data_IF_976754776520
#
_entry.id   IF_976754776520
#
_cell.length_a   1.000
_cell.length_b   1.000
_cell.length_c   1.000
_cell.angle_alpha   90.00
_cell.angle_beta   90.00
_cell.angle_gamma   90.00
#
_symmetry.space_group_name_H-M   'P 1'
#
loop_
_entity.id
_entity.type
_entity.pdbx_description
1 polymer ?
#
# COMPACT_ATOMS: atom_id res chain seq x y z
N UNK A 1 1.47 5.23 8.19
CA UNK A 1 1.10 4.08 7.98
C UNK A 1 1.65 2.69 8.79
N UNK A 2 0.72 1.71 9.05
CA UNK A 2 1.04 0.83 9.84
C UNK A 2 0.95 -0.33 9.03
N UNK A 3 2.62 -1.41 8.76
CA UNK A 3 2.68 -1.92 7.83
C UNK A 3 2.98 -3.09 8.84
N UNK A 4 2.69 -4.51 8.22
CA UNK A 4 2.45 -5.28 9.19
C UNK A 4 3.47 -7.34 8.18
N UNK A 5 4.01 -7.78 8.89
CA UNK A 5 4.60 -8.53 8.32
C UNK A 5 4.22 -9.80 8.29
N UNK A 6 4.07 -10.87 7.48
CA UNK A 6 3.66 -11.89 7.40
C UNK A 6 4.41 -13.03 6.73
N UNK A 7 5.37 -13.53 7.89
CA UNK A 7 6.68 -14.11 7.32
C UNK A 7 7.09 -15.62 8.25
N UNK A 8 7.63 -16.38 7.53
CA UNK A 8 8.40 -17.71 8.58
C UNK A 8 9.26 -17.10 9.97
N UNK A 9 9.97 -18.08 10.37
CA UNK A 9 10.50 -17.78 11.61
C UNK A 9 11.61 -16.72 11.45
N UNK A 10 12.41 -16.93 10.49
CA UNK A 10 13.39 -15.87 9.90
C UNK A 10 12.48 -14.58 9.73
N UNK A 11 11.71 -14.28 9.40
CA UNK A 11 11.18 -12.81 9.10
C UNK A 11 10.53 -11.95 10.61
N UNK A 12 10.17 -13.34 11.41
CA UNK A 12 9.28 -12.95 12.45
C UNK A 12 10.55 -12.82 13.01
N UNK A 13 11.62 -12.96 13.20
CA UNK A 13 13.08 -12.86 14.59
C UNK A 13 13.08 -11.52 13.74
N UNK A 14 13.63 -11.38 12.62
CA UNK A 14 13.50 -9.72 12.06
C UNK A 14 12.71 -8.54 12.43
N UNK A 15 11.82 -9.26 12.11
CA UNK A 15 10.59 -8.12 12.27
C UNK A 15 10.62 -8.06 14.05
N UNK A 16 10.73 -9.03 14.84
CA UNK A 16 10.62 -8.49 16.50
C UNK A 16 11.74 -7.69 16.90
N UNK A 17 13.17 -8.36 16.09
CA UNK A 17 14.46 -6.86 16.35
C UNK A 17 13.62 -5.74 15.93
N UNK A 18 13.06 -5.45 14.95
CA UNK A 18 13.08 -3.58 14.16
C UNK A 18 11.20 -3.30 14.84
N UNK A 19 11.12 -4.00 16.01
CA UNK A 19 9.62 -3.79 16.39
C UNK A 19 8.41 -3.48 15.55
N UNK A 20 8.67 -4.37 14.40
CA UNK A 20 7.43 -3.84 13.65
C UNK A 20 6.36 -5.36 13.67
N UNK A 21 5.25 -5.28 13.52
CA UNK A 21 3.95 -6.15 14.23
C UNK A 21 4.30 -7.19 13.34
N UNK A 22 4.71 -8.46 13.40
CA UNK A 22 4.25 -9.35 12.70
C UNK A 22 3.15 -10.37 13.09
N UNK A 23 2.97 -11.34 11.96
CA UNK A 23 1.81 -12.73 12.40
C UNK A 23 2.49 -13.74 11.54
N UNK A 24 2.80 -14.79 12.58
CA UNK A 24 3.30 -16.05 11.95
C UNK A 24 2.53 -16.99 11.15
N UNK A 25 2.63 -17.95 10.47
CA UNK A 25 1.78 -19.03 10.12
C UNK A 25 0.58 -19.76 10.79
N UNK A 26 0.92 -20.39 12.10
CA UNK A 26 -0.01 -20.34 13.23
C UNK A 26 -1.09 -19.65 13.36
N UNK A 27 -0.80 -18.20 13.70
CA UNK A 27 -1.68 -17.11 14.04
C UNK A 27 -2.35 -16.99 12.48
N UNK A 28 -2.09 -16.78 11.49
CA UNK A 28 -2.71 -16.94 10.04
C UNK A 28 -4.01 -18.17 10.16
N UNK A 29 -3.45 -19.56 10.42
CA UNK A 29 -4.37 -20.27 10.79
C UNK A 29 -5.49 -20.84 11.55
N UNK A 30 -4.97 -19.86 12.60
CA UNK A 30 -5.90 -19.58 13.70
C UNK A 30 -7.30 -18.50 13.11
N UNK A 31 -6.67 -17.63 12.36
CA UNK A 31 -7.93 -16.60 11.61
C UNK A 31 -8.37 -17.06 10.62
N UNK A 32 -7.85 -18.52 9.79
CA UNK A 32 -8.64 -18.81 8.84
C UNK A 32 -10.01 -19.10 9.39
N UNK A 33 -11.25 -18.78 8.28
CA UNK A 33 -12.78 -18.73 8.79
C UNK A 33 -13.13 -17.86 9.46
N UNK A 34 -12.28 -17.00 10.42
CA UNK A 34 -13.15 -16.03 11.21
C UNK A 34 -13.03 -14.91 10.38
N UNK A 35 -14.22 -14.78 9.35
CA UNK A 35 -14.03 -13.38 8.05
C UNK A 35 -14.39 -11.89 9.41
N UNK A 36 -14.77 -12.33 10.32
CA UNK A 36 -14.64 -10.99 11.49
C UNK A 36 -13.53 -10.17 11.80
N UNK A 37 -12.44 -10.78 12.63
CA UNK A 37 -10.99 -11.13 12.90
C UNK A 37 -10.24 -10.71 11.36
N UNK A 38 -10.44 -11.05 10.24
CA UNK A 38 -9.67 -10.61 9.01
C UNK A 38 -9.85 -9.59 8.84
N UNK A 39 -11.53 -9.04 8.58
CA UNK A 39 -11.79 -7.58 8.58
C UNK A 39 -11.26 -6.33 9.70
N UNK A 40 -11.02 -7.01 10.75
CA UNK A 40 -10.37 -5.98 12.46
C UNK A 40 -9.05 -6.08 11.53
N UNK A 41 -8.17 -6.76 11.29
CA UNK A 41 -6.46 -7.00 10.74
C UNK A 41 -6.75 -6.11 9.72
N UNK A 42 -7.67 -6.56 8.81
CA UNK A 42 -7.35 -5.50 7.40
C UNK A 42 -7.76 -4.14 8.28
N UNK A 43 -8.32 -3.67 9.03
CA UNK A 43 -8.91 -2.35 9.30
C UNK A 43 -7.72 -1.56 10.58
N UNK A 44 -6.72 -2.34 10.92
CA UNK A 44 -5.83 -2.07 11.90
C UNK A 44 -4.45 -1.49 10.62
N UNK A 45 -3.95 -2.13 10.01
CA UNK A 45 -2.95 -1.75 9.30
C UNK A 45 -3.08 -2.01 7.92
N UNK A 46 -2.70 -0.77 7.13
CA UNK A 46 -2.61 -0.20 6.56
C UNK A 46 -1.81 -1.00 4.85
N UNK A 47 -0.82 -1.54 4.64
CA UNK A 47 -0.21 -2.89 4.35
C UNK A 47 0.56 -3.82 4.60
N UNK A 48 0.39 -5.10 3.83
CA UNK A 48 1.08 -5.92 4.46
C UNK A 48 2.19 -6.52 3.22
N UNK A 49 3.34 -7.31 4.24
CA UNK A 49 4.43 -7.57 3.50
C UNK A 49 3.65 -9.37 3.83
N UNK A 50 4.70 -9.65 2.55
CA UNK A 50 5.00 -11.51 2.83
C UNK A 50 6.16 -12.04 2.07
N UNK A 51 6.46 -13.20 2.78
CA UNK A 51 7.88 -13.89 2.83
C UNK A 51 6.98 -14.88 1.38
N UNK A 52 8.28 -14.87 0.29
CA UNK A 52 7.89 -15.76 -0.74
C UNK A 52 7.41 -16.91 -0.51
N UNK A 53 7.21 -17.81 0.45
CA UNK A 53 7.16 -18.94 0.58
C UNK A 53 5.39 -18.76 1.13
N UNK A 54 5.04 -17.75 1.69
CA UNK A 54 3.79 -17.43 2.38
C UNK A 54 3.00 -17.02 1.03
N UNK A 55 3.37 -16.09 -0.20
CA UNK A 55 2.65 -15.40 -0.92
C UNK A 55 1.95 -16.30 -1.60
N UNK A 56 2.05 -17.43 -1.80
CA UNK A 56 1.02 -18.45 -2.51
C UNK A 56 0.42 -18.99 -1.44
N UNK A 57 0.21 -19.40 -0.13
CA UNK A 57 -0.74 -19.81 0.70
C UNK A 57 -1.62 -18.81 0.85
N UNK A 58 -1.68 -17.31 1.24
CA UNK A 58 -2.35 -16.67 1.67
C UNK A 58 -3.48 -16.48 1.16
N UNK A 59 -4.05 -16.85 -0.32
CA UNK A 59 -5.33 -16.20 -1.16
C UNK A 59 -6.09 -17.49 -0.05
N UNK A 60 -5.89 -18.81 0.24
CA UNK A 60 -6.16 -19.90 0.75
C UNK A 60 -6.79 -19.78 2.59
N UNK A 61 -5.41 -19.17 3.00
CA UNK A 61 -5.09 -19.05 4.42
C UNK A 61 -6.71 -18.16 4.67
N UNK A 62 -6.35 -16.88 4.54
CA UNK A 62 -6.68 -15.58 4.96
C UNK A 62 -8.09 -15.30 4.06
N UNK A 63 -8.50 -16.20 2.74
CA UNK A 63 -9.76 -16.00 2.16
C UNK A 63 -9.93 -14.03 1.32
N UNK A 64 -11.24 -14.53 0.46
CA UNK A 64 -10.94 -13.26 -0.09
C UNK A 64 -11.36 -11.77 0.77
N UNK A 65 -10.91 -11.50 2.38
CA UNK A 65 -10.89 -10.74 3.16
C UNK A 65 -10.23 -9.61 2.70
N UNK A 66 -8.85 -9.91 2.19
CA UNK A 66 -7.41 -8.97 2.27
C UNK A 66 -7.89 -8.47 0.96
N UNK A 67 -8.20 -9.32 -0.23
CA UNK A 67 -8.02 -8.53 -1.34
C UNK A 67 -9.06 -7.89 -1.94
N UNK A 68 -10.51 -8.18 -1.38
CA UNK A 68 -11.25 -7.32 -1.22
C UNK A 68 -11.18 -5.84 -0.33
N UNK A 69 -10.51 -6.11 0.77
CA UNK A 69 -9.98 -5.06 1.28
C UNK A 69 -8.72 -3.86 0.17
N UNK A 70 -8.39 -4.59 -0.57
CA UNK A 70 -6.90 -4.16 -1.58
C UNK A 70 -6.04 -3.80 -0.86
N UNK A 71 -5.81 -4.60 -0.03
CA UNK A 71 -4.36 -4.67 0.76
C UNK A 71 -3.92 -6.12 0.28
N UNK A 72 -3.36 -6.55 -0.79
CA UNK A 72 -2.52 -7.46 -1.33
C UNK A 72 -1.88 -7.33 -0.46
N UNK A 73 -0.89 -8.34 0.13
CA UNK A 73 0.50 -8.37 1.02
C UNK A 73 1.69 -7.80 -0.70
N UNK A 74 2.64 -7.27 -0.53
CA UNK A 74 3.90 -7.34 -1.20
C UNK A 74 4.51 -8.06 -0.88
N UNK A 75 5.53 -8.60 -1.99
CA UNK A 75 6.68 -9.94 -1.54
C UNK A 75 7.90 -9.08 -1.05
N UNK A 76 8.21 -10.23 -0.16
CA UNK A 76 9.18 -9.45 0.92
C UNK A 76 10.65 -11.21 0.84
N UNK A 77 11.80 -10.59 0.08
CA UNK A 77 12.35 -11.47 0.12
C UNK A 77 13.35 -11.84 0.88
N UNK A 78 14.26 -13.03 1.12
CA UNK A 78 15.13 -13.14 1.94
C UNK A 78 16.59 -12.42 1.72
N UNK A 79 16.37 -11.91 0.83
CA UNK A 79 17.91 -11.00 0.31
C UNK A 79 17.70 -9.59 0.63
N UNK A 80 16.51 -9.04 0.68
CA UNK A 80 16.36 -7.47 0.52
C UNK A 80 16.25 -7.82 2.31
N UNK A 81 16.79 -6.33 3.29
CA UNK A 81 16.39 -5.72 4.07
C UNK A 81 15.21 -5.11 4.27
N UNK A 82 14.25 -5.69 4.93
CA UNK A 82 13.04 -5.75 5.57
C UNK A 82 12.41 -3.90 5.84
N UNK A 83 13.43 -3.34 6.49
CA UNK A 83 13.64 -1.97 6.77
C UNK A 83 13.46 -1.08 5.45
N UNK A 84 14.38 -1.63 4.19
CA UNK A 84 14.40 -0.77 3.24
C UNK A 84 12.73 -0.77 2.64
N UNK A 85 12.60 -2.37 2.19
CA UNK A 85 11.05 -2.36 1.62
C UNK A 85 9.96 -1.77 2.65
N UNK A 86 9.94 -1.96 3.89
CA UNK A 86 9.48 -1.11 4.55
C UNK A 86 8.86 0.15 4.49
N UNK A 87 10.08 0.86 4.37
CA UNK A 87 10.06 2.39 3.78
C UNK A 87 9.68 2.53 2.60
N UNK A 88 10.20 1.62 1.53
CA UNK A 88 9.43 2.09 0.31
C UNK A 88 8.33 1.69 0.15
N UNK A 89 7.39 0.85 1.05
CA UNK A 89 5.99 0.92 0.74
C UNK A 89 5.25 1.63 1.99
N UNK A 90 5.76 2.70 2.52
CA UNK A 90 5.40 3.77 3.48
C UNK A 90 5.54 4.76 2.45
N UNK A 91 6.61 4.97 1.26
CA UNK A 91 6.95 5.77 0.03
C UNK A 91 5.75 5.57 -0.96
N UNK A 92 5.78 3.93 -1.75
CA UNK A 92 4.93 3.88 -2.27
C UNK A 92 3.32 4.17 -2.02
N UNK A 93 2.75 5.11 -3.15
CA UNK A 93 1.26 5.60 -3.45
C UNK A 93 0.45 4.54 -4.27
N UNK A 94 -0.06 3.73 -4.66
CA UNK A 94 -1.12 3.13 -5.06
C UNK A 94 -1.83 3.23 -5.88
N UNK A 95 -1.67 3.57 -7.22
CA UNK A 95 -2.85 3.84 -8.02
C UNK A 95 -3.52 3.37 -8.08
N UNK A 96 -5.37 2.81 -8.19
CA UNK A 96 -5.93 2.08 -8.51
C UNK A 96 -7.19 2.72 -9.45
N UNK A 97 -6.74 2.33 -10.76
CA UNK A 97 -8.27 2.63 -11.25
C UNK A 97 -9.19 1.51 -11.24
N UNK A 98 -10.77 2.19 -10.31
CA UNK A 98 -11.69 0.84 -11.28
C UNK A 98 -12.69 1.41 -12.18
N UNK A 99 -13.87 1.13 -12.12
CA UNK A 99 -14.65 1.69 -13.46
C UNK A 99 -15.32 3.01 -13.32
N UNK A 100 -14.41 3.67 -12.46
CA UNK A 100 -14.59 5.34 -12.54
C UNK A 100 -13.50 6.11 -13.23
N UNK A 101 -13.35 7.18 -13.80
CA UNK A 101 -13.06 7.91 -14.95
C UNK A 101 -12.07 8.84 -13.85
N UNK A 102 -12.43 9.22 -12.62
CA UNK A 102 -11.54 9.94 -11.42
C UNK A 102 -11.19 9.51 -10.80
N UNK A 103 -9.59 9.54 -10.63
CA UNK A 103 -8.67 9.20 -9.32
C UNK A 103 -8.51 10.42 -8.48
N UNK A 104 -8.53 10.13 -7.07
CA UNK A 104 -8.09 10.73 -6.22
C UNK A 104 -6.97 10.34 -5.55
N UNK A 105 -5.77 10.66 -5.00
CA UNK A 105 -4.34 9.97 -4.39
C UNK A 105 -4.25 11.57 -3.64
N UNK A 106 -3.49 11.16 -2.76
CA UNK A 106 -3.07 11.48 -1.64
C UNK A 106 -1.41 11.67 -1.62
N UNK A 107 -1.03 12.96 -2.36
CA UNK A 107 0.62 13.40 -2.55
C UNK A 107 1.72 13.84 -1.67
N UNK A 108 1.09 14.29 -0.45
CA UNK A 108 1.62 14.70 0.27
C UNK A 108 1.01 15.04 1.57
N UNK A 109 2.06 15.66 2.81
CA UNK A 109 1.88 15.73 3.54
C UNK A 109 1.78 17.52 4.18
N UNK A 110 0.85 18.10 4.90
CA UNK A 110 0.80 19.49 5.74
C UNK A 110 2.65 19.60 6.62
N UNK A 111 3.32 19.04 6.70
CA UNK A 111 4.61 19.03 7.19
C UNK A 111 6.14 18.77 6.44
N UNK A 112 5.61 18.60 5.20
CA UNK A 112 6.36 18.88 3.59
C UNK A 112 6.69 19.89 3.33
N UNK A 113 7.91 20.19 2.86
CA UNK A 113 8.62 21.66 2.15
C UNK A 113 7.56 21.68 0.68
N UNK A 114 7.63 23.03 0.58
CA UNK A 114 6.90 23.28 -0.79
C UNK A 114 7.42 22.96 -1.64
N UNK A 115 8.97 22.44 -2.04
CA UNK A 115 9.71 22.05 -3.39
C UNK A 115 9.51 20.52 -3.13
N UNK A 116 9.42 19.70 -2.11
CA UNK A 116 9.41 18.60 -1.91
C UNK A 116 7.70 18.21 -2.41
N UNK A 117 6.89 18.99 -2.16
CA UNK A 117 5.25 19.08 -2.98
C UNK A 117 5.39 19.14 -3.73
N UNK A 118 5.81 19.96 -4.61
CA UNK A 118 6.03 20.27 -6.15
C UNK A 118 6.72 19.10 -6.97
N UNK A 119 7.57 18.75 -6.26
CA UNK A 119 7.80 17.56 -7.00
C UNK A 119 7.24 15.93 -7.12
N UNK A 120 6.83 15.64 -5.55
CA UNK A 120 5.85 14.61 -5.67
C UNK A 120 4.46 14.96 -6.71
N UNK A 121 4.07 15.83 -6.81
CA UNK A 121 3.03 15.83 -7.63
C UNK A 121 3.87 16.20 -9.04
N UNK A 122 4.60 16.66 -9.53
CA UNK A 122 5.25 16.31 -10.92
C UNK A 122 5.07 15.35 -10.87
N UNK A 123 6.22 14.30 -10.00
CA UNK A 123 6.37 12.50 -10.35
C UNK A 123 5.09 11.75 -10.53
N UNK A 124 3.90 12.23 -9.75
CA UNK A 124 2.68 11.27 -9.57
C UNK A 124 1.67 11.68 -10.86
N UNK A 125 1.87 13.10 -11.27
CA UNK A 125 0.69 12.82 -12.32
C UNK A 125 1.81 12.81 -13.69
N UNK A 126 3.02 12.64 -13.58
CA UNK A 126 3.88 11.98 -14.80
C UNK A 126 3.83 10.73 -15.25
N UNK A 127 3.92 9.99 -13.93
CA UNK A 127 3.91 8.35 -13.59
C UNK A 127 2.55 7.92 -14.39
N UNK A 128 1.65 8.61 -13.21
CA UNK A 128 0.03 8.49 -13.94
C UNK A 128 -0.36 8.57 -15.92
N UNK A 129 0.51 9.79 -16.33
CA UNK A 129 0.30 9.81 -17.45
C UNK A 129 1.02 8.95 -18.37
N UNK A 130 2.12 8.65 -18.21
CA UNK A 130 3.02 7.34 -18.79
C UNK A 130 1.83 6.14 -18.82
N UNK A 131 1.63 5.68 -17.85
CA UNK A 131 0.59 4.09 -17.90
C UNK A 131 -0.61 4.59 -19.14
N UNK A 132 -1.09 5.49 -19.43
CA UNK A 132 -2.05 6.17 -20.39
C UNK A 132 -1.94 5.87 -22.25
N UNK A 133 -2.24 5.06 -22.80
CA UNK A 133 -2.13 4.75 -23.56
C UNK A 133 -2.11 6.23 -25.03
N UNK A 134 -3.13 7.44 -24.37
CA UNK A 134 -2.69 8.90 -25.40
C UNK A 134 -1.80 9.66 -24.69
N UNK A 135 -1.63 9.17 -23.42
CA UNK A 135 -0.91 10.36 -22.56
C UNK A 135 -1.98 11.43 -22.33
N UNK A 136 -1.24 12.57 -22.18
CA UNK A 136 -2.12 13.99 -21.92
C UNK A 136 -2.93 14.26 -22.67
N UNK A 137 -3.06 13.15 -24.09
CA UNK A 137 -4.52 13.55 -24.83
C UNK A 137 -5.85 12.95 -23.97
N UNK A 138 -5.60 11.75 -22.88
CA UNK A 138 -6.67 10.98 -22.18
C UNK A 138 -6.80 11.50 -20.91
N UNK A 139 -6.41 12.92 -20.56
CA UNK A 139 -6.52 13.74 -19.49
C UNK A 139 -7.18 15.41 -19.72
N UNK A 140 -8.58 14.95 -19.40
CA UNK A 140 -9.12 15.88 -19.77
C UNK A 140 -9.20 17.21 -18.25
N UNK A 141 -8.85 17.21 -17.18
CA UNK A 141 -8.64 17.95 -16.17
C UNK A 141 -7.82 17.38 -14.83
N UNK A 142 -7.22 18.37 -14.36
CA UNK A 142 -6.50 17.76 -13.13
C UNK A 142 -6.88 18.73 -12.21
N UNK A 143 -7.12 18.53 -10.69
CA UNK A 143 -7.36 19.37 -9.68
C UNK A 143 -6.49 18.85 -8.68
N UNK A 144 -5.95 19.84 -7.79
CA UNK A 144 -5.54 19.59 -6.39
C UNK A 144 -6.33 20.17 -5.67
N UNK A 145 -6.82 19.55 -4.29
CA UNK A 145 -7.21 20.03 -2.97
C UNK A 145 -6.34 19.86 -1.82
N UNK A 146 -6.62 20.59 -1.11
CA UNK A 146 -6.19 19.60 0.64
C UNK A 146 -7.48 19.66 1.10
N UNK A 147 -7.32 19.16 1.97
CA UNK A 147 -8.39 18.90 3.17
C UNK A 147 -9.55 18.96 3.45
N UNK A 148 -9.39 20.23 3.49
CA UNK A 148 -10.44 21.56 3.98
C UNK A 148 -10.51 22.69 3.25
N UNK A 149 -9.57 22.58 1.91
CA UNK A 149 -9.68 23.67 1.21
C UNK A 149 -9.89 23.39 -0.27
N UNK A 150 -10.84 24.65 -1.01
CA UNK A 150 -10.93 25.17 -2.44
C UNK A 150 -9.95 24.32 -3.08
N UNK A 151 -10.84 23.17 -3.75
CA UNK A 151 -9.94 22.61 -5.09
C UNK A 151 -9.31 23.38 -6.22
N UNK A 152 -8.35 23.52 -6.30
CA UNK A 152 -7.45 24.26 -7.65
C UNK A 152 -7.51 23.25 -9.05
N UNK A 153 -7.68 24.36 -9.69
CA UNK A 153 -7.53 23.30 -11.23
C UNK A 153 -5.95 23.91 -11.68
N UNK A 154 -5.28 22.65 -12.44
CA UNK A 154 -3.74 22.43 -12.58
C UNK A 154 -4.26 22.47 -14.40
N UNK A 155 -5.08 21.68 -14.94
CA UNK A 155 -5.24 21.65 -16.24
C UNK A 155 -6.89 21.32 -16.56
#
# INVERSE_FOLDING_TARGET
MQVCVLGDQQHCDEAKANNVPYMDVEALKKLNKNKKAVKKLAKKYDAFLASEALIKQIPRLLGPGLNKAGKFPGLLSHQEAMMAKIDEVKATIKFQMKKVLCLSVAVGHVGMTEDELVQNVHLSVNFLVSLLKKHWQNVRSLHVKSTMGPPQRLY
#
